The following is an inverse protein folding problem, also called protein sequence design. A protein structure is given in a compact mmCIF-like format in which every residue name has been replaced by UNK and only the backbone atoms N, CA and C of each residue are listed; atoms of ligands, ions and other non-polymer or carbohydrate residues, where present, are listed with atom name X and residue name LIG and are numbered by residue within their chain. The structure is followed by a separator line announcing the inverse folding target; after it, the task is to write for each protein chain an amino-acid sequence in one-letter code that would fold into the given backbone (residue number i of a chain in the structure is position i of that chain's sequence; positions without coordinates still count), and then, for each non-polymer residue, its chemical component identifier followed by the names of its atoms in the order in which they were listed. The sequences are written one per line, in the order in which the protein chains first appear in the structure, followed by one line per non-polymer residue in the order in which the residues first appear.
data_IF_103647407767
#
_entry.id   IF_103647407767
#
_cell.length_a   1.000
_cell.length_b   1.000
_cell.length_c   1.000
_cell.angle_alpha   90.00
_cell.angle_beta   90.00
_cell.angle_gamma   90.00
#
_symmetry.space_group_name_H-M   'P 1'
#
loop_
_entity.id
_entity.type
_entity.pdbx_description
1 polymer ?
#
# COMPACT_ATOMS: atom_id res chain seq x y z
N UNK A 1 3.61 -0.24 -4.10
CA UNK A 1 2.53 0.09 -6.12
C UNK A 1 3.70 -0.70 -6.90
N UNK A 2 3.59 -0.99 -7.84
CA UNK A 2 4.27 -1.06 -9.19
C UNK A 2 3.93 -0.80 -10.14
N UNK A 3 4.29 0.15 -11.15
CA UNK A 3 4.55 0.52 -12.31
C UNK A 3 4.58 -0.42 -13.72
N UNK A 4 3.59 -0.75 -14.31
CA UNK A 4 3.43 -1.31 -15.73
C UNK A 4 3.54 -0.37 -16.47
N UNK A 5 5.09 -0.53 -17.86
CA UNK A 5 4.92 0.87 -18.61
C UNK A 5 4.37 0.39 -19.30
N UNK A 6 4.08 -0.64 -19.94
CA UNK A 6 3.10 -1.11 -21.12
C UNK A 6 4.11 -1.03 -22.02
N UNK A 7 3.80 -1.33 -23.42
CA UNK A 7 5.13 -0.77 -24.46
C UNK A 7 5.57 -0.04 -25.03
N UNK A 8 7.25 -0.35 -25.01
CA UNK A 8 7.86 0.88 -25.67
C UNK A 8 8.83 0.34 -26.68
N UNK A 9 9.16 1.67 -27.57
CA UNK A 9 10.67 0.91 -28.46
C UNK A 9 11.63 0.46 -27.33
N UNK A 10 12.07 -0.49 -28.14
CA UNK A 10 13.39 -1.44 -27.79
C UNK A 10 14.38 -0.45 -27.72
N UNK A 11 15.03 -0.37 -26.37
CA UNK A 11 15.83 0.19 -26.15
C UNK A 11 15.89 1.52 -24.96
N UNK A 12 14.62 1.81 -25.30
CA UNK A 12 14.14 3.39 -24.63
C UNK A 12 15.17 3.10 -23.23
N UNK A 13 15.09 4.22 -22.63
CA UNK A 13 15.25 4.07 -21.16
C UNK A 13 14.03 4.70 -20.79
N UNK A 14 13.65 4.62 -19.76
CA UNK A 14 12.37 4.83 -19.02
C UNK A 14 12.56 6.02 -17.34
N UNK A 15 12.26 6.68 -16.79
CA UNK A 15 12.09 7.06 -15.99
C UNK A 15 10.63 7.33 -15.61
N UNK A 16 10.47 7.54 -13.93
CA UNK A 16 9.02 7.14 -13.47
C UNK A 16 9.21 8.49 -12.81
N UNK A 17 7.72 8.82 -12.61
CA UNK A 17 7.48 9.65 -11.64
C UNK A 17 5.96 9.17 -10.72
N UNK A 18 5.68 9.29 -9.61
CA UNK A 18 4.86 9.17 -8.58
C UNK A 18 3.79 10.43 -8.13
N UNK A 19 2.78 10.78 -8.30
CA UNK A 19 2.22 11.37 -7.70
C UNK A 19 1.16 11.21 -6.78
N UNK A 20 0.74 11.64 -6.06
CA UNK A 20 -0.37 11.41 -4.73
C UNK A 20 -1.35 12.39 -4.91
N UNK A 21 -2.39 12.55 -5.83
CA UNK A 21 -3.76 13.58 -6.00
C UNK A 21 -3.06 14.82 -6.33
N UNK A 22 -2.09 14.54 -7.52
CA UNK A 22 -1.56 15.59 -8.89
C UNK A 22 -0.26 16.04 -8.08
N UNK A 23 0.64 15.46 -6.72
CA UNK A 23 1.87 16.16 -5.68
C UNK A 23 2.53 15.16 -5.68
N UNK A 24 3.86 15.49 -6.28
CA UNK A 24 4.76 14.55 -6.38
C UNK A 24 5.64 13.42 -5.24
N UNK A 25 5.18 12.20 -5.31
CA UNK A 25 5.05 11.06 -4.04
C UNK A 25 6.16 10.45 -4.30
N UNK A 26 7.13 10.34 -5.08
CA UNK A 26 8.31 9.17 -5.54
C UNK A 26 8.49 9.17 -6.78
N UNK A 27 9.97 8.36 -7.27
CA UNK A 27 10.34 8.24 -8.44
C UNK A 27 10.64 6.94 -8.04
N UNK A 28 11.17 6.04 -9.74
CA UNK A 28 11.40 4.60 -9.95
C UNK A 28 10.22 4.17 -10.37
N UNK A 29 10.35 2.80 -10.54
CA UNK A 29 9.47 1.79 -11.12
C UNK A 29 8.53 1.73 -9.85
N UNK A 30 9.00 1.55 -8.72
CA UNK A 30 7.83 0.76 -7.57
C UNK A 30 7.41 1.93 -6.72
N UNK A 31 6.81 2.46 -6.13
CA UNK A 31 6.07 3.22 -4.94
C UNK A 31 6.04 2.41 -3.74
N UNK A 32 6.58 2.38 -2.44
CA UNK A 32 6.18 2.51 -1.09
C UNK A 32 5.54 3.30 -0.57
N UNK A 33 3.93 2.86 -0.40
CA UNK A 33 3.30 3.60 -0.07
C UNK A 33 3.03 3.93 1.79
N UNK A 34 2.92 5.00 2.16
CA UNK A 34 3.08 5.84 3.58
C UNK A 34 2.04 6.07 3.78
N UNK A 35 1.55 6.59 5.64
CA UNK A 35 0.74 6.82 5.77
C UNK A 35 0.17 8.28 5.48
N UNK A 36 1.25 9.16 4.88
CA UNK A 36 0.77 10.39 4.16
C UNK A 36 -0.23 10.32 3.03
N UNK A 37 -0.26 9.07 2.00
CA UNK A 37 -0.22 9.05 0.89
C UNK A 37 -2.27 8.38 1.13
N UNK A 38 -2.60 8.03 2.14
CA UNK A 38 -3.76 7.62 3.15
C UNK A 38 -4.83 8.45 2.57
N UNK A 39 -5.91 8.50 1.57
CA UNK A 39 -7.05 8.73 1.34
C UNK A 39 -6.69 8.97 -0.66
N UNK A 40 -5.90 9.11 -1.05
CA UNK A 40 -5.22 9.82 -2.08
C UNK A 40 -5.06 8.60 -3.22
N UNK A 41 -5.67 9.13 -4.17
CA UNK A 41 -5.41 8.59 -5.78
C UNK A 41 -3.59 8.36 -6.30
N UNK A 42 -3.53 7.00 -6.66
CA UNK A 42 -2.05 7.33 -7.55
C UNK A 42 -2.44 7.55 -8.21
N UNK A 43 -0.56 8.35 -9.47
CA UNK A 43 -1.18 8.24 -10.81
C UNK A 43 0.74 8.21 -11.04
N UNK A 44 1.49 7.35 -11.76
CA UNK A 44 2.39 7.57 -12.15
C UNK A 44 2.39 7.93 -14.17
N UNK A 45 3.66 8.84 -13.93
CA UNK A 45 4.38 9.20 -14.97
C UNK A 45 5.63 8.66 -15.61
N UNK A 46 5.04 7.60 -16.71
CA UNK A 46 6.52 7.01 -17.44
C UNK A 46 7.06 8.24 -17.92
N UNK A 47 8.28 8.19 -18.48
CA UNK A 47 8.80 8.61 -19.35
C UNK A 47 10.13 7.87 -20.28
N UNK A 48 9.71 8.03 -21.55
CA UNK A 48 10.55 6.91 -22.54
C UNK A 48 11.65 7.87 -23.35
N UNK A 49 12.99 7.70 -23.17
CA UNK A 49 13.68 8.60 -23.89
C UNK A 49 14.77 7.86 -24.96
N UNK A 50 14.93 8.09 -25.94
CA UNK A 50 15.92 7.28 -26.95
C UNK A 50 16.50 7.71 -27.90
N UNK A 51 18.05 7.77 -28.16
CA UNK A 51 18.98 8.84 -28.61
C UNK A 51 18.41 9.06 -30.26
N UNK A 52 17.97 10.09 -31.16
CA UNK A 52 17.41 10.41 -31.91
C UNK A 52 16.39 10.27 -32.16
N UNK A 53 15.05 10.23 -31.13
CA UNK A 53 13.48 10.64 -31.19
C UNK A 53 13.46 11.62 -29.72
N UNK A 54 11.91 11.78 -29.72
CA UNK A 54 11.53 12.86 -28.88
C UNK A 54 11.47 12.65 -27.96
N UNK A 55 11.69 12.84 -26.95
CA UNK A 55 10.91 12.15 -25.58
C UNK A 55 9.41 12.22 -25.03
N UNK A 56 8.74 10.61 -25.39
CA UNK A 56 7.38 10.68 -24.86
C UNK A 56 7.24 10.42 -23.29
N UNK A 57 5.91 10.81 -22.64
CA UNK A 57 5.48 10.61 -21.26
C UNK A 57 3.97 10.26 -21.49
N UNK A 58 4.06 9.19 -20.63
CA UNK A 58 2.68 9.08 -20.39
C UNK A 58 2.27 8.37 -19.14
N UNK A 59 1.23 9.20 -18.63
CA UNK A 59 0.35 9.22 -17.65
C UNK A 59 -0.43 8.07 -16.94
N UNK A 60 -0.74 7.48 -15.91
CA UNK A 60 -1.43 6.21 -15.68
C UNK A 60 -2.79 6.76 -15.51
N UNK A 61 -4.12 6.10 -15.05
CA UNK A 61 -5.18 5.98 -14.59
C UNK A 61 -4.57 6.42 -13.44
N UNK A 62 -5.68 7.51 -12.49
CA UNK A 62 -5.91 6.72 -10.75
C UNK A 62 -5.99 5.77 -10.24
N UNK A 63 -5.26 4.93 -9.32
CA UNK A 63 -6.20 4.02 -8.67
C UNK A 63 -7.01 4.74 -7.95
N UNK A 64 -8.18 3.91 -7.29
CA UNK A 64 -8.52 3.78 -5.97
C UNK A 64 -7.87 4.51 -5.00
N UNK A 65 -8.37 5.34 -3.55
CA UNK A 65 -8.17 5.60 -2.61
C UNK A 65 -7.18 5.04 -1.95
N UNK A 66 -5.82 5.41 -1.74
CA UNK A 66 -4.87 4.56 -0.77
C UNK A 66 -5.72 4.14 0.34
N UNK A 67 -6.41 2.93 1.30
CA UNK A 67 -6.70 2.54 2.48
C UNK A 67 -5.92 2.71 3.31
N UNK A 68 -6.12 3.19 4.29
CA UNK A 68 -5.59 3.13 5.82
C UNK A 68 -4.83 1.80 6.06
N UNK A 69 -3.54 1.46 6.38
CA UNK A 69 -3.28 0.61 7.19
C UNK A 69 -3.67 0.37 8.65
N UNK A 70 -4.38 -0.69 8.97
CA UNK A 70 -4.72 -0.85 10.38
C UNK A 70 -3.90 -0.77 11.53
N UNK A 71 -4.26 -0.40 12.20
CA UNK A 71 -3.22 0.05 13.67
C UNK A 71 -3.01 -1.17 14.23
N UNK A 72 -1.44 -0.95 14.59
CA UNK A 72 -0.52 -1.97 14.73
C UNK A 72 -0.21 -1.66 16.33
N UNK A 73 -1.08 -2.63 17.78
CA UNK A 73 -1.07 -3.14 18.80
C UNK A 73 0.58 -3.33 19.14
N UNK A 74 1.78 -2.53 20.22
CA UNK A 74 2.96 -2.76 20.40
C UNK A 74 3.37 -3.51 21.44
N UNK A 75 2.91 -4.18 21.76
CA UNK A 75 2.80 -5.77 22.87
C UNK A 75 2.80 -7.02 21.58
N UNK A 76 2.90 -8.32 22.18
CA UNK A 76 2.56 -9.21 21.90
C UNK A 76 1.33 -9.79 22.14
N UNK A 77 0.31 -10.32 21.20
CA UNK A 77 -0.78 -10.71 21.64
C UNK A 77 -0.90 -12.19 21.31
N UNK A 78 -1.76 -12.74 22.32
CA UNK A 78 -2.41 -14.36 22.40
C UNK A 78 -3.34 -14.77 22.00
N UNK A 79 -3.20 -15.74 21.04
CA UNK A 79 -4.31 -15.82 20.22
C UNK A 79 -5.44 -16.39 21.00
N UNK A 80 -6.86 -16.03 20.08
CA UNK A 80 -7.90 -16.10 20.83
C UNK A 80 -8.05 -15.96 22.21
N UNK A 81 -7.19 -14.79 22.65
CA UNK A 81 -7.99 -13.91 23.57
C UNK A 81 -8.43 -12.67 23.71
N UNK A 82 -9.41 -12.20 24.26
CA UNK A 82 -10.52 -11.13 24.33
C UNK A 82 -9.13 -9.94 23.58
N UNK A 83 -9.71 -8.95 23.32
CA UNK A 83 -9.11 -7.92 23.16
C UNK A 83 -10.25 -6.71 22.75
N UNK A 84 -9.48 -5.51 24.21
CA UNK A 84 -10.51 -4.24 23.88
C UNK A 84 -11.21 -3.72 22.75
N UNK A 85 -12.29 -3.07 23.22
CA UNK A 85 -12.87 -2.76 21.93
C UNK A 85 -12.40 -1.35 21.19
N UNK A 86 -11.64 -0.56 21.81
CA UNK A 86 -10.43 0.68 21.08
C UNK A 86 -9.68 -0.51 20.13
N UNK A 87 -8.92 -1.50 20.64
CA UNK A 87 -8.48 -2.58 19.23
C UNK A 87 -8.96 -3.11 18.37
N UNK A 88 -10.27 -3.08 18.14
CA UNK A 88 -10.94 -3.37 17.02
C UNK A 88 -10.25 -2.74 15.27
N UNK A 89 -10.29 -4.23 14.75
CA UNK A 89 -9.62 -4.12 13.94
C UNK A 89 -8.48 -3.58 13.41
N UNK A 90 -7.59 -4.00 14.88
CA UNK A 90 -6.04 -3.92 15.22
C UNK A 90 -5.05 -4.80 14.76
N UNK A 91 -4.24 -4.85 14.53
CA UNK A 91 -2.98 -5.73 14.13
C UNK A 91 -2.31 -5.97 15.32
N UNK A 92 -2.16 -7.40 16.14
CA UNK A 92 -1.35 -7.30 16.74
C UNK A 92 -0.09 -8.89 16.25
N UNK A 93 0.58 -9.01 17.02
CA UNK A 93 1.61 -10.26 17.07
C UNK A 93 1.75 -11.20 18.39
N UNK A 94 1.69 -12.35 18.00
CA UNK A 94 2.17 -13.07 19.01
C UNK A 94 3.85 -13.07 19.16
N UNK A 95 4.37 -13.77 19.85
CA UNK A 95 5.68 -13.88 20.14
C UNK A 95 6.46 -15.00 19.23
N UNK A 96 6.03 -15.44 18.66
CA UNK A 96 6.45 -16.07 17.47
C UNK A 96 6.57 -15.73 16.11
N UNK A 97 5.93 -14.14 16.01
CA UNK A 97 5.55 -13.60 14.92
C UNK A 97 4.44 -13.92 13.86
N UNK A 98 3.59 -14.26 14.33
CA UNK A 98 2.07 -14.86 14.25
C UNK A 98 1.43 -13.42 13.90
N UNK A 99 1.08 -13.14 12.78
CA UNK A 99 0.09 -11.60 12.76
C UNK A 99 -1.76 -12.09 13.33
N UNK A 100 -2.20 -11.21 13.81
CA UNK A 100 -3.16 -11.64 14.55
C UNK A 100 -4.11 -10.18 14.17
N UNK A 101 -5.41 -10.22 14.08
CA UNK A 101 -6.55 -8.63 14.07
C UNK A 101 -7.40 -9.05 15.29
N UNK A 102 -7.11 -7.89 15.80
CA UNK A 102 -8.70 -8.14 16.73
C UNK A 102 -10.35 -8.07 15.83
N UNK A 103 -10.44 -8.69 16.01
CA UNK A 103 -12.02 -8.78 15.26
C UNK A 103 -13.04 -9.58 15.84
N UNK A 104 -14.78 -9.25 15.84
CA UNK A 104 -15.53 -9.85 15.78
C UNK A 104 -15.51 -11.70 15.68
N UNK A 105 -15.77 -12.38 17.50
CA UNK A 105 -15.54 -13.85 16.95
C UNK A 105 -17.20 -14.08 16.67
N UNK A 106 -17.10 -15.17 15.19
CA UNK A 106 -18.77 -15.59 14.59
C UNK A 106 -19.19 -16.23 15.77
N UNK A 107 -18.81 -16.74 17.05
CA UNK A 107 -19.75 -18.04 17.44
C UNK A 107 -19.70 -16.96 18.85
N UNK A 108 -19.82 -16.34 19.68
CA UNK A 108 -20.04 -15.54 20.70
C UNK A 108 -19.83 -13.50 20.46
N UNK A 109 -19.57 -13.10 19.30
CA UNK A 109 -19.59 -11.51 19.37
C UNK A 109 -18.96 -10.73 19.78
N UNK A 110 -17.98 -11.37 20.66
CA UNK A 110 -17.22 -10.77 21.41
C UNK A 110 -15.88 -10.96 20.74
N UNK A 111 -15.41 -9.62 20.60
CA UNK A 111 -13.56 -9.09 20.52
C UNK A 111 -12.42 -9.80 20.65
N UNK A 112 -11.64 -10.95 20.01
CA UNK A 112 -10.46 -11.62 20.12
C UNK A 112 -9.53 -11.64 18.81
N UNK A 113 -8.04 -11.33 19.35
CA UNK A 113 -7.19 -11.84 18.55
C UNK A 113 -7.26 -13.29 17.77
N UNK A 114 -7.10 -12.99 16.72
CA UNK A 114 -7.49 -14.26 15.36
C UNK A 114 -6.28 -13.89 14.21
N UNK A 115 -6.05 -15.26 13.79
CA UNK A 115 -4.99 -14.82 12.64
C UNK A 115 -5.44 -14.51 11.32
N UNK A 116 -4.34 -13.81 10.77
CA UNK A 116 -5.35 -13.22 9.44
C UNK A 116 -4.26 -13.74 8.59
#
# INVERSE_FOLDING_TARGET
LTANPGVWTSGAALSYQWYANGVAAGIGRTLTLTSSHQGKGMTVRVTGTLAGYTSVARTSAATSAVKAAPPRYSGYVTAGAFCAKEYAGWIGYTVTGVKMMCKTSATDTRLRWRAV
#
